data_IF_751304350843
#
_entry.id   IF_751304350843
#
_cell.length_a   1.000
_cell.length_b   1.000
_cell.length_c   1.000
_cell.angle_alpha   90.00
_cell.angle_beta   90.00
_cell.angle_gamma   90.00
#
_symmetry.space_group_name_H-M   'P 1'
#
loop_
_entity.id
_entity.type
_entity.pdbx_description
1 polymer ?
#
# COMPACT_ATOMS: atom_id res chain seq x y z
N UNK A 1 10.90 19.36 -6.55
CA UNK A 1 11.14 18.09 -7.80
C UNK A 1 10.20 17.53 -7.73
N UNK A 2 9.43 17.62 -8.97
CA UNK A 2 7.93 17.20 -9.61
C UNK A 2 8.29 15.29 -9.77
N UNK A 3 7.61 14.57 -8.80
CA UNK A 3 7.73 13.44 -8.54
C UNK A 3 6.95 12.66 -9.94
N UNK A 4 6.21 13.24 -10.81
CA UNK A 4 5.34 12.81 -11.77
C UNK A 4 3.85 12.60 -10.85
N UNK A 5 2.85 11.66 -11.24
CA UNK A 5 1.27 11.53 -11.51
C UNK A 5 1.39 10.29 -11.03
N UNK A 6 0.27 10.45 -10.45
CA UNK A 6 -0.37 8.52 -10.25
C UNK A 6 -1.54 8.41 -11.29
N UNK A 7 -1.22 7.99 -12.42
CA UNK A 7 -2.68 6.77 -12.79
C UNK A 7 -3.19 5.87 -12.37
N UNK A 8 -4.51 6.13 -11.96
CA UNK A 8 -5.71 5.37 -11.48
C UNK A 8 -6.52 5.07 -12.44
N UNK A 9 -6.71 3.68 -13.18
CA UNK A 9 -7.81 3.50 -13.94
C UNK A 9 -9.18 3.46 -13.22
N UNK A 10 -9.99 4.15 -14.28
CA UNK A 10 -11.27 4.65 -14.07
C UNK A 10 -12.18 3.23 -13.23
N UNK A 11 -11.89 2.01 -13.93
CA UNK A 11 -12.74 0.99 -13.70
C UNK A 11 -12.46 0.61 -11.99
N UNK A 12 -11.64 1.65 -11.27
CA UNK A 12 -11.41 1.01 -9.85
C UNK A 12 -12.64 1.84 -9.27
N UNK A 13 -13.36 2.77 -9.68
CA UNK A 13 -14.61 3.35 -8.72
C UNK A 13 -16.04 2.90 -9.03
N UNK A 14 -15.55 1.11 -9.99
CA UNK A 14 -16.75 0.39 -10.44
C UNK A 14 -16.46 -0.69 -9.39
N UNK A 15 -15.08 -1.07 -9.23
CA UNK A 15 -14.93 -2.15 -8.20
C UNK A 15 -15.11 -2.01 -6.82
N UNK A 16 -15.61 -3.44 -6.09
CA UNK A 16 -16.08 -3.46 -4.83
C UNK A 16 -15.31 -2.41 -3.63
N UNK A 17 -13.64 -2.75 -3.84
CA UNK A 17 -13.12 -2.11 -3.23
C UNK A 17 -12.95 -0.71 -2.96
N UNK A 18 -13.47 0.29 -3.62
CA UNK A 18 -13.76 1.45 -3.78
C UNK A 18 -15.26 1.66 -3.45
N UNK A 19 -16.62 1.18 -3.78
CA UNK A 19 -17.92 1.70 -3.64
C UNK A 19 -18.01 1.23 -2.04
N UNK A 20 -17.27 0.17 -1.60
CA UNK A 20 -17.55 -0.31 -0.20
C UNK A 20 -16.83 0.02 0.71
N UNK A 21 -15.53 0.86 0.62
CA UNK A 21 -14.40 1.11 1.41
C UNK A 21 -15.07 2.70 2.11
N UNK A 22 -14.83 2.58 3.39
CA UNK A 22 -14.93 4.09 4.21
C UNK A 22 -14.28 5.35 3.27
N UNK A 23 -14.05 6.60 3.81
CA UNK A 23 -13.12 7.65 2.72
C UNK A 23 -11.52 7.09 3.58
N UNK A 24 -11.39 6.76 4.91
CA UNK A 24 -10.13 6.18 5.79
C UNK A 24 -9.74 5.21 4.88
N UNK A 25 -10.20 4.02 4.31
CA UNK A 25 -9.45 2.77 3.32
C UNK A 25 -9.52 3.44 1.96
N UNK A 26 -10.17 4.45 1.69
CA UNK A 26 -10.00 4.95 0.25
C UNK A 26 -8.73 5.77 0.18
N UNK A 27 -8.53 6.92 1.33
CA UNK A 27 -7.04 7.56 1.07
C UNK A 27 -5.85 6.23 1.40
N UNK A 28 -5.86 5.62 2.50
CA UNK A 28 -4.90 4.31 2.73
C UNK A 28 -4.70 4.08 1.66
N UNK A 29 -5.55 3.36 0.96
CA UNK A 29 -5.45 2.56 -0.90
C UNK A 29 -4.54 3.62 -2.03
N UNK A 30 -4.93 4.95 -2.09
CA UNK A 30 -4.04 6.11 -3.00
C UNK A 30 -3.22 6.24 -1.93
N UNK A 31 -2.78 6.08 -0.98
CA UNK A 31 -1.01 6.74 -0.49
C UNK A 31 -0.39 5.90 -0.28
N UNK A 32 -0.98 4.10 -0.35
CA UNK A 32 -0.18 3.01 -0.75
C UNK A 32 0.31 3.18 -1.96
N UNK A 33 -0.31 3.23 -3.05
CA UNK A 33 -0.39 3.47 -4.65
C UNK A 33 0.82 4.22 -5.19
N UNK A 34 0.93 5.26 -4.39
CA UNK A 34 1.88 6.62 -4.36
C UNK A 34 3.27 6.27 -3.68
N UNK A 35 3.18 5.54 -2.39
CA UNK A 35 4.60 4.55 -1.70
C UNK A 35 4.91 3.46 -2.70
N UNK A 36 4.35 2.59 -3.42
CA UNK A 36 5.07 1.58 -4.19
C UNK A 36 6.26 2.03 -4.73
N UNK A 37 6.98 0.99 -5.10
CA UNK A 37 7.71 1.41 -5.79
C UNK A 37 7.61 1.40 -7.38
N UNK A 38 8.62 2.18 -8.21
CA UNK A 38 7.91 2.22 -9.35
C UNK A 38 8.67 1.40 -10.24
N UNK A 39 9.96 1.09 -9.59
CA UNK A 39 11.21 0.47 -9.84
C UNK A 39 11.90 -0.21 -9.30
N UNK A 40 12.84 -1.48 -9.20
CA UNK A 40 13.74 -2.34 -8.49
C UNK A 40 14.42 -0.83 -7.99
N UNK A 41 14.15 -0.97 -6.28
CA UNK A 41 15.14 -0.83 -5.35
C UNK A 41 15.99 -1.27 -4.70
N UNK A 42 17.41 -1.43 -4.46
CA UNK A 42 18.31 -2.10 -2.88
C UNK A 42 17.49 -1.02 -1.77
N UNK A 43 16.89 -1.73 -0.90
CA UNK A 43 16.34 -0.92 0.21
C UNK A 43 17.50 -1.38 1.41
N UNK A 44 18.19 -0.48 1.73
CA UNK A 44 19.44 -1.26 3.00
C UNK A 44 18.31 -0.69 4.51
N UNK A 45 17.54 -1.51 5.14
CA UNK A 45 17.44 -1.02 6.48
C UNK A 45 17.81 -1.81 8.01
N UNK A 46 18.19 -1.19 8.44
CA UNK A 46 19.35 -1.60 9.94
C UNK A 46 20.52 -2.45 9.74
N UNK A 47 20.74 -2.92 8.29
CA UNK A 47 22.34 -3.09 7.54
C UNK A 47 21.51 -4.77 7.15
N UNK A 48 20.46 -4.80 6.75
CA UNK A 48 19.44 -5.62 6.07
C UNK A 48 19.24 -5.43 4.54
N UNK A 49 19.95 -5.83 3.09
CA UNK A 49 19.39 -5.29 2.49
C UNK A 49 17.99 -6.17 1.74
N UNK A 50 17.35 -5.40 1.00
CA UNK A 50 16.01 -5.79 0.86
C UNK A 50 15.65 -5.24 -0.59
N UNK A 51 15.58 -6.01 -1.47
CA UNK A 51 15.37 -5.95 -2.71
C UNK A 51 14.63 -5.70 -3.00
N UNK A 52 13.77 -4.43 -3.53
CA UNK A 52 12.08 -4.18 -3.40
C UNK A 52 11.96 -4.34 -5.23
N UNK A 53 10.65 -5.34 -5.00
CA UNK A 53 10.53 -5.48 -6.92
C UNK A 53 9.28 -3.94 -6.88
N UNK A 54 9.07 -3.51 -8.17
CA UNK A 54 7.56 -2.75 -8.75
C UNK A 54 6.90 -3.57 -7.88
N UNK A 55 5.86 -2.39 -7.37
CA UNK A 55 4.49 -2.47 -6.89
C UNK A 55 4.78 -2.97 -5.30
N UNK A 56 5.95 -3.35 -4.53
CA UNK A 56 6.28 -3.41 -3.33
C UNK A 56 6.46 -2.32 -2.86
N UNK A 57 6.23 -2.16 -1.43
CA UNK A 57 6.57 -0.97 -0.46
C UNK A 57 6.81 -1.73 1.12
N UNK A 58 8.08 -1.37 1.50
CA UNK A 58 8.48 -1.83 3.27
C UNK A 58 8.34 -0.54 3.62
N UNK A 59 6.48 -0.72 4.49
CA UNK A 59 6.60 0.16 5.60
C UNK A 59 6.15 -0.15 7.12
N UNK A 60 5.92 0.62 8.00
CA UNK A 60 5.23 0.24 9.00
C UNK A 60 3.67 0.96 9.16
N UNK A 61 3.10 0.20 10.11
CA UNK A 61 1.66 0.68 10.14
C UNK A 61 1.05 2.17 10.72
N UNK A 62 2.28 2.30 11.60
CA UNK A 62 2.42 3.91 12.25
C UNK A 62 2.87 4.78 11.32
N UNK A 63 4.18 4.30 9.79
CA UNK A 63 4.72 5.27 8.93
C UNK A 63 3.43 5.40 8.19
N UNK A 64 2.42 4.27 7.55
CA UNK A 64 1.50 4.53 6.50
C UNK A 64 -0.02 5.61 7.33
N UNK A 65 -0.16 5.40 8.52
CA UNK A 65 -1.42 6.15 8.90
C UNK A 65 -0.94 7.68 8.94
N UNK A 66 0.67 8.26 9.15
CA UNK A 66 0.88 9.21 9.06
C UNK A 66 1.33 9.75 7.66
N UNK A 67 1.81 9.12 6.78
CA UNK A 67 1.46 9.08 5.02
C UNK A 67 -0.24 9.09 4.99
N UNK A 68 -1.30 8.78 5.67
CA UNK A 68 -1.84 8.75 5.29
C UNK A 68 -3.09 10.10 5.70
N UNK A 69 -2.61 11.09 6.38
CA UNK A 69 -3.05 11.94 6.81
C UNK A 69 -3.41 12.06 7.95
N UNK A 70 -3.47 13.45 8.45
CA UNK A 70 -3.58 13.83 10.19
C UNK A 70 -4.50 13.01 10.95
N UNK A 71 -6.18 12.48 10.42
CA UNK A 71 -7.12 12.09 11.20
C UNK A 71 -6.70 10.45 10.92
N UNK A 72 -5.81 9.79 10.34
CA UNK A 72 -5.81 8.64 9.96
C UNK A 72 -5.12 7.38 10.93
N UNK A 73 -5.70 7.06 11.75
CA UNK A 73 -5.71 5.79 13.27
C UNK A 73 -4.33 4.48 12.31
N UNK A 74 -3.27 3.99 13.06
CA UNK A 74 -3.07 2.63 13.06
C UNK A 74 -4.15 1.70 12.74
N UNK A 75 -5.23 2.10 13.94
CA UNK A 75 -6.61 1.10 13.41
C UNK A 75 -7.39 0.98 12.32
N UNK A 76 -7.38 2.32 11.53
CA UNK A 76 -7.76 2.77 9.78
C UNK A 76 -7.15 2.00 9.04
N UNK A 77 -5.53 2.01 9.28
CA UNK A 77 -4.45 1.15 8.51
C UNK A 77 -4.72 -0.38 8.53
N UNK A 78 -4.98 -1.09 10.05
CA UNK A 78 -5.03 -2.42 10.22
C UNK A 78 -6.25 -2.72 9.34
N UNK A 79 -7.49 -2.46 9.41
CA UNK A 79 -8.43 -2.20 9.10
C UNK A 79 -8.89 -2.27 7.60
N UNK A 80 -8.32 -1.37 6.86
CA UNK A 80 -7.85 -0.96 5.90
C UNK A 80 -7.16 -2.40 4.95
N UNK A 81 -5.85 -2.80 5.66
CA UNK A 81 -4.94 -3.81 4.69
C UNK A 81 -5.58 -5.19 5.23
N UNK A 82 -6.37 -5.32 5.95
CA UNK A 82 -7.68 -7.18 6.41
C UNK A 82 -7.86 -6.65 4.90
N UNK A 83 -8.69 -5.65 4.65
CA UNK A 83 -9.83 -5.44 3.97
C UNK A 83 -9.49 -5.68 2.45
N UNK A 84 -8.31 -4.93 1.72
CA UNK A 84 -7.49 -5.29 0.63
C UNK A 84 -6.94 -6.12 0.42
N UNK A 85 -6.26 -7.25 1.40
CA UNK A 85 -5.72 -8.82 1.43
C UNK A 85 -7.53 -9.35 1.10
N UNK A 86 -8.09 -9.39 1.88
CA UNK A 86 -9.70 -10.29 1.19
C UNK A 86 -9.98 -10.22 -0.28
N UNK A 87 -9.81 -8.62 -0.70
CA UNK A 87 -10.25 -8.10 -2.01
C UNK A 87 -9.09 -8.73 -3.22
N UNK A 88 -7.74 -9.47 -2.14
CA UNK A 88 -6.75 -9.77 -3.12
C UNK A 88 -6.33 -8.54 -4.30
N UNK A 89 -6.39 -7.18 -3.19
CA UNK A 89 -5.31 -6.10 -3.83
C UNK A 89 -4.09 -6.32 -3.70
N UNK A 90 -3.66 -6.79 -2.66
CA UNK A 90 -2.45 -6.91 -2.06
C UNK A 90 -2.42 -8.17 -1.01
N UNK A 91 -1.04 -8.47 -0.65
CA UNK A 91 -0.43 -9.12 0.20
C UNK A 91 -0.18 -8.39 1.42
N UNK A 92 -0.06 -8.86 2.63
CA UNK A 92 0.49 -7.43 3.44
C UNK A 92 1.50 -8.75 4.69
N UNK A 93 2.77 -9.42 4.16
CA UNK A 93 3.54 -10.06 5.37
C UNK A 93 3.94 -8.84 6.30
N UNK A 94 4.34 -9.26 7.25
CA UNK A 94 4.24 -8.95 8.89
C UNK A 94 5.73 -9.57 8.94
N UNK A 95 6.68 -8.24 8.73
CA UNK A 95 8.31 -8.65 9.23
C UNK A 95 8.74 -8.79 10.56
N UNK A 96 9.59 -9.07 11.49
CA UNK A 96 10.17 -8.45 12.67
C UNK A 96 10.10 -7.31 13.49
N UNK A 97 9.95 -5.81 12.41
CA UNK A 97 9.74 -4.71 12.62
C UNK A 97 8.70 -3.72 11.55
N UNK A 98 8.53 -4.59 10.43
CA UNK A 98 8.23 -3.80 9.12
C UNK A 98 6.96 -4.39 8.67
N UNK A 99 6.28 -4.28 7.57
CA UNK A 99 5.82 -5.32 7.00
C UNK A 99 5.98 -4.64 5.40
N UNK A 100 5.93 -6.17 4.81
CA UNK A 100 6.04 -6.27 2.85
C UNK A 100 4.51 -6.32 2.77
N UNK A 101 4.64 -4.86 1.78
CA UNK A 101 3.13 -4.75 0.94
C UNK A 101 3.38 -5.16 -0.35
N UNK A 102 2.26 -5.89 -1.22
CA UNK A 102 2.99 -5.81 -2.14
C UNK A 102 1.41 -6.12 -3.35
N UNK A 103 1.17 -5.03 -4.13
CA UNK A 103 0.21 -5.12 -4.66
C UNK A 103 0.08 -6.28 -6.10
N UNK A 104 -1.20 -7.18 -6.01
CA UNK A 104 -0.94 -8.32 -7.13
C UNK A 104 -1.32 -7.62 -8.34
N UNK A 105 -0.91 -7.77 -9.35
CA UNK A 105 -1.22 -8.04 -10.39
C UNK A 105 -1.84 -8.65 -11.34
N UNK A 106 -3.30 -8.03 -12.03
CA UNK A 106 -4.06 -9.12 -12.43
C UNK A 106 -3.25 -10.11 -12.97
N UNK A 107 -3.80 -11.66 -12.60
CA UNK A 107 -3.25 -12.56 -13.90
C UNK A 107 -1.80 -13.36 -13.36
N UNK A 108 -1.66 -12.79 -12.12
CA UNK A 108 -0.90 -14.36 -11.52
C UNK A 108 -2.07 -15.19 -10.58
N UNK A 109 -2.03 -16.18 -10.96
CA UNK A 109 -2.96 -17.33 -11.04
C UNK A 109 -3.99 -17.71 -10.96
#
# INVERSE_FOLDING_TARGET
MNKGWLKLHRELKDKAIWKTSTPEQQVILVTLLMMVNYEASEWEWRGQKYDLQPGQVLTSLSKLAEESGKYITVQNVRTALKRFEKYGFLTDESTNKNRLMEFRVPGSH
#
